data_IF_270724811164
#
_entry.id   IF_270724811164
#
_cell.length_a   1.000
_cell.length_b   1.000
_cell.length_c   1.000
_cell.angle_alpha   90.00
_cell.angle_beta   90.00
_cell.angle_gamma   90.00
#
_symmetry.space_group_name_H-M   'P 1'
#
loop_
_entity.id
_entity.type
_entity.pdbx_description
1 polymer ?
#
# COMPACT_ATOMS: atom_id res chain seq x y z
N UNK A 1 21.13 33.72 -24.30
CA UNK A 1 21.10 33.69 -22.90
C UNK A 1 20.02 33.14 -22.33
N UNK A 2 20.53 32.49 -21.68
CA UNK A 2 19.39 31.20 -21.08
C UNK A 2 19.25 31.51 -19.65
N UNK A 3 18.20 32.09 -19.22
CA UNK A 3 17.68 32.67 -18.26
C UNK A 3 17.16 31.08 -17.59
N UNK A 4 17.93 30.79 -17.08
CA UNK A 4 17.52 29.33 -16.32
C UNK A 4 17.08 29.69 -14.55
N UNK A 5 15.66 30.68 -14.60
CA UNK A 5 15.64 31.03 -13.81
C UNK A 5 15.69 29.47 -12.57
N UNK A 6 16.32 30.19 -11.54
CA UNK A 6 16.70 28.96 -10.39
C UNK A 6 15.42 28.85 -10.11
N UNK A 7 14.85 27.76 -9.99
CA UNK A 7 13.16 27.18 -9.77
C UNK A 7 13.82 26.84 -8.25
N UNK A 8 13.00 27.05 -7.31
CA UNK A 8 13.54 27.30 -5.71
C UNK A 8 13.37 25.76 -5.42
N UNK A 9 14.48 25.11 -4.53
CA UNK A 9 14.84 23.85 -4.11
C UNK A 9 13.46 23.25 -3.81
N UNK A 10 13.06 22.30 -3.99
CA UNK A 10 11.31 21.85 -3.84
C UNK A 10 11.86 20.48 -2.83
N UNK A 11 10.67 20.33 -1.94
CA UNK A 11 10.98 18.89 -1.90
C UNK A 11 10.88 17.69 -2.88
N UNK A 12 11.60 17.01 -2.68
CA UNK A 12 11.82 15.53 -3.20
C UNK A 12 11.33 14.27 -2.58
N UNK A 13 10.43 13.80 -2.80
CA UNK A 13 9.23 12.43 -3.00
C UNK A 13 9.86 11.34 -3.55
N UNK A 14 10.56 10.43 -3.24
CA UNK A 14 11.10 9.11 -3.91
C UNK A 14 10.08 8.37 -3.52
N UNK A 15 9.33 7.67 -4.74
CA UNK A 15 8.07 6.75 -5.00
C UNK A 15 6.45 7.20 -4.86
N UNK A 16 5.96 7.03 -6.43
CA UNK A 16 4.25 7.15 -6.15
C UNK A 16 3.95 6.31 -5.41
N UNK A 17 3.64 5.61 -5.06
CA UNK A 17 3.07 4.43 -4.27
C UNK A 17 2.20 5.66 -3.37
N UNK A 18 1.53 4.76 -2.67
CA UNK A 18 0.06 5.12 -1.75
C UNK A 18 1.02 6.20 -0.66
N UNK A 19 2.04 5.92 -0.14
CA UNK A 19 2.90 7.29 0.96
C UNK A 19 2.87 8.24 0.20
N UNK A 20 3.37 7.62 -1.40
CA UNK A 20 4.57 9.45 -1.61
C UNK A 20 3.34 10.20 -2.53
N UNK A 21 2.43 9.51 -3.00
CA UNK A 21 1.10 9.93 -3.57
C UNK A 21 0.26 11.03 -2.50
N UNK A 22 0.07 10.10 -1.66
CA UNK A 22 -0.55 11.04 -0.40
C UNK A 22 -0.06 12.50 0.46
N UNK A 23 1.25 12.11 0.50
CA UNK A 23 2.14 12.83 1.09
C UNK A 23 1.85 14.22 -0.26
N UNK A 24 2.32 13.57 -1.46
CA UNK A 24 2.40 15.12 -2.22
C UNK A 24 0.84 15.66 -2.47
N UNK A 25 -0.04 15.31 -2.47
CA UNK A 25 -1.32 15.54 -2.06
C UNK A 25 -1.74 16.84 -1.17
N UNK A 26 -0.90 15.99 0.14
CA UNK A 26 -1.22 16.92 1.88
C UNK A 26 -0.07 17.95 1.58
N UNK A 27 0.96 18.31 0.54
CA UNK A 27 1.76 19.02 0.61
C UNK A 27 0.93 20.10 -0.22
N UNK A 28 0.97 19.80 -1.42
CA UNK A 28 0.13 20.37 -2.41
C UNK A 28 -1.28 21.52 -1.41
N UNK A 29 -1.96 20.69 -1.05
CA UNK A 29 -3.03 21.61 -0.12
C UNK A 29 -2.76 22.30 1.08
N UNK A 30 -1.26 22.74 1.08
CA UNK A 30 -0.81 23.43 1.98
C UNK A 30 -0.03 24.81 0.91
N UNK A 31 0.01 24.73 -0.53
CA UNK A 31 0.76 25.31 -1.28
C UNK A 31 2.71 25.34 -0.99
N UNK A 32 2.67 24.22 -0.17
CA UNK A 32 4.57 23.26 -0.41
C UNK A 32 4.85 22.93 -2.12
N UNK A 33 5.25 23.47 -2.36
CA UNK A 33 5.86 23.03 -3.85
C UNK A 33 6.70 21.28 -3.32
N UNK A 34 6.52 20.60 -4.21
CA UNK A 34 7.06 19.30 -4.70
C UNK A 34 6.77 18.38 -5.54
N UNK A 35 7.97 17.42 -6.04
CA UNK A 35 8.05 16.62 -7.22
C UNK A 35 8.12 14.98 -6.53
N UNK A 36 7.47 14.23 -7.46
CA UNK A 36 7.56 12.94 -6.93
C UNK A 36 8.50 11.93 -8.29
N UNK A 37 9.52 10.99 -7.45
CA UNK A 37 10.16 10.27 -8.51
C UNK A 37 10.01 8.86 -8.74
N UNK A 38 9.65 8.45 -9.86
CA UNK A 38 8.59 7.07 -10.04
C UNK A 38 9.65 6.23 -10.52
N UNK A 39 10.24 4.83 -9.86
CA UNK A 39 10.90 4.33 -11.04
C UNK A 39 10.18 3.35 -11.84
N UNK A 40 9.15 3.06 -11.85
CA UNK A 40 8.47 2.81 -12.77
C UNK A 40 7.95 3.38 -13.76
N UNK A 41 7.94 3.18 -15.25
CA UNK A 41 7.75 3.64 -16.42
C UNK A 41 6.35 4.64 -16.43
N UNK A 42 5.57 3.52 -15.92
CA UNK A 42 4.60 3.87 -16.26
C UNK A 42 3.57 2.95 -14.88
N UNK A 43 2.41 4.09 -14.08
CA UNK A 43 1.86 3.82 -12.86
C UNK A 43 0.81 2.70 -13.76
N UNK A 44 0.51 1.45 -13.20
CA UNK A 44 -0.25 0.19 -13.61
C UNK A 44 -0.94 0.17 -12.42
N UNK A 45 -2.55 -0.06 -13.04
CA UNK A 45 -3.62 -0.81 -11.56
C UNK A 45 -3.16 -2.33 -11.10
N UNK A 46 -2.01 -2.34 -10.80
CA UNK A 46 -1.65 -3.86 -10.30
C UNK A 46 -1.99 -3.84 -8.75
N UNK A 47 -2.00 -5.44 -8.72
CA UNK A 47 -2.43 -6.00 -7.19
C UNK A 47 -3.34 -6.52 -6.88
N UNK A 48 -3.77 -6.69 -5.55
CA UNK A 48 -4.82 -6.99 -4.92
C UNK A 48 -5.19 -6.66 -4.47
N UNK A 49 -6.31 -6.42 -3.21
CA UNK A 49 -7.48 -5.71 -2.48
C UNK A 49 -6.22 -5.25 -1.13
N UNK A 50 -6.82 -4.30 -0.70
CA UNK A 50 -6.36 -3.91 0.23
C UNK A 50 -7.21 -2.88 1.74
N UNK A 51 -7.29 -2.96 2.35
CA UNK A 51 -8.03 -1.74 3.44
C UNK A 51 -7.25 -0.50 3.86
N UNK A 52 -8.56 -0.12 3.84
CA UNK A 52 -8.27 1.75 4.34
C UNK A 52 -9.22 2.11 5.55
N UNK A 53 -8.45 2.14 6.80
CA UNK A 53 -9.35 1.85 7.93
C UNK A 53 -10.14 3.29 8.41
N UNK A 54 -10.74 3.91 9.26
CA UNK A 54 -11.69 5.18 8.96
C UNK A 54 -10.49 6.29 9.33
N UNK A 55 -9.35 5.64 10.19
CA UNK A 55 -8.59 7.00 10.61
C UNK A 55 -8.06 7.62 9.36
N UNK A 56 -7.30 6.33 8.28
CA UNK A 56 -6.51 6.87 7.47
C UNK A 56 -7.68 7.56 6.25
N UNK A 57 -9.08 7.04 5.87
CA UNK A 57 -9.94 7.29 5.12
C UNK A 57 -10.37 8.78 5.49
N UNK A 58 -9.88 9.34 6.44
CA UNK A 58 -10.51 10.52 6.97
C UNK A 58 -9.74 11.03 6.55
N UNK A 59 -8.07 11.55 6.39
CA UNK A 59 -6.99 12.06 5.69
C UNK A 59 -7.31 12.11 3.85
N UNK A 60 -7.81 10.59 3.67
CA UNK A 60 -8.25 11.06 2.49
C UNK A 60 -9.82 12.01 1.74
N UNK A 61 -10.51 11.85 2.53
CA UNK A 61 -11.53 12.37 2.88
C UNK A 61 -11.26 14.07 2.85
N UNK A 62 -10.72 14.72 3.91
CA UNK A 62 -10.13 15.60 3.88
C UNK A 62 -9.28 16.24 2.62
N UNK A 63 -8.44 15.74 1.77
CA UNK A 63 -7.66 15.42 0.76
C UNK A 63 -8.93 15.75 -0.26
N UNK A 64 -11.05 16.02 -0.52
CA UNK A 64 -11.63 16.18 -1.13
C UNK A 64 -11.55 14.71 -1.84
N UNK A 65 -11.28 13.26 -1.95
CA UNK A 65 -11.21 11.99 -2.53
C UNK A 65 -12.06 11.40 -2.17
N UNK A 66 -12.59 11.62 -1.17
CA UNK A 66 -14.06 10.63 -0.28
C UNK A 66 -15.46 10.20 -2.04
N UNK A 67 -15.56 11.29 -3.03
CA UNK A 67 -16.66 10.92 -4.02
C UNK A 67 -15.98 9.91 -5.02
N UNK A 68 -14.52 9.92 -5.40
CA UNK A 68 -13.58 8.37 -5.74
C UNK A 68 -13.73 7.36 -5.53
N UNK A 69 -13.31 7.49 -3.81
CA UNK A 69 -13.19 6.48 -3.10
C UNK A 69 -14.52 5.45 -3.24
N UNK A 70 -15.60 6.02 -2.65
CA UNK A 70 -16.93 5.87 -2.48
C UNK A 70 -17.49 5.40 -3.65
N UNK A 71 -17.13 5.86 -4.84
CA UNK A 71 -17.50 5.33 -6.63
C UNK A 71 -16.25 3.75 -6.89
N UNK A 72 -15.27 3.45 -6.59
CA UNK A 72 -14.46 2.58 -6.59
C UNK A 72 -13.96 1.77 -5.87
N UNK A 73 -14.91 1.85 -4.60
CA UNK A 73 -14.19 0.83 -3.52
C UNK A 73 -15.41 0.16 -3.07
N UNK A 74 -15.65 -0.50 -1.84
CA UNK A 74 -16.59 -1.43 -1.17
C UNK A 74 -16.66 -0.86 0.34
N UNK A 75 -17.60 0.04 1.25
CA UNK A 75 -18.05 0.57 2.45
C UNK A 75 -17.92 -0.95 3.24
N UNK A 76 -16.89 -1.06 3.98
CA UNK A 76 -16.98 -2.55 4.53
C UNK A 76 -17.50 -1.84 5.87
N UNK A 77 -18.72 -2.87 5.90
CA UNK A 77 -19.47 -2.26 7.44
C UNK A 77 -19.38 -3.05 8.65
N UNK A 78 -19.32 -4.46 8.47
CA UNK A 78 -18.98 -5.35 9.53
C UNK A 78 -17.82 -6.32 8.93
N UNK A 79 -17.06 -6.78 9.80
CA UNK A 79 -15.87 -7.78 10.50
C UNK A 79 -16.51 -9.10 10.84
N UNK A 80 -16.85 -9.80 10.22
CA UNK A 80 -17.22 -11.77 10.46
C UNK A 80 -16.03 -12.53 10.84
N UNK A 81 -16.44 -12.95 12.14
CA UNK A 81 -14.92 -14.14 12.72
C UNK A 81 -16.26 -15.50 12.50
N UNK A 82 -15.35 -16.44 12.01
CA UNK A 82 -15.93 -17.88 11.50
C UNK A 82 -14.87 -18.80 12.14
N UNK A 83 -15.45 -19.95 12.39
CA UNK A 83 -14.22 -21.14 12.46
C UNK A 83 -14.31 -21.70 10.93
N UNK A 84 -13.32 -22.91 10.71
CA UNK A 84 -13.16 -23.67 9.85
C UNK A 84 -14.04 -24.16 9.16
N UNK A 85 -15.33 -24.38 10.16
CA UNK A 85 -16.67 -25.38 9.44
C UNK A 85 -17.74 -24.19 8.92
N UNK A 86 -17.19 -23.09 8.95
CA UNK A 86 -18.20 -21.17 8.39
C UNK A 86 -19.15 -21.69 9.87
N UNK A 87 -18.69 -21.94 10.86
CA UNK A 87 -19.78 -21.47 11.85
C UNK A 87 -19.50 -20.09 12.73
N UNK A 88 -20.46 -19.29 12.65
CA UNK A 88 -20.57 -17.83 13.27
C UNK A 88 -19.74 -18.02 14.84
N UNK A 89 -18.74 -17.14 14.76
CA UNK A 89 -18.19 -16.79 16.17
C UNK A 89 -18.54 -15.66 16.87
N UNK A 90 -18.66 -14.12 15.94
CA UNK A 90 -18.84 -13.23 16.64
C UNK A 90 -18.68 -12.02 15.11
N UNK A 91 -19.08 -10.91 15.11
CA UNK A 91 -19.42 -9.96 13.97
C UNK A 91 -18.83 -8.39 14.64
N UNK A 92 -18.19 -7.80 14.42
CA UNK A 92 -17.83 -6.57 14.76
C UNK A 92 -18.04 -5.82 13.69
N UNK A 93 -18.65 -4.34 14.14
CA UNK A 93 -19.54 -3.51 13.60
C UNK A 93 -17.99 -2.46 13.09
N UNK A 94 -17.69 -2.31 11.89
CA UNK A 94 -16.89 -1.34 11.11
C UNK A 94 -17.02 -0.06 10.67
N UNK A 95 -16.39 0.94 10.37
CA UNK A 95 -16.31 2.12 9.60
C UNK A 95 -17.56 3.27 9.90
N UNK A 96 -18.84 3.90 9.55
CA UNK A 96 -19.44 4.23 9.95
C UNK A 96 -19.93 3.57 10.65
N UNK A 97 -20.58 1.98 10.53
CA UNK A 97 -21.72 1.44 11.37
C UNK A 97 -20.89 1.21 12.98
N UNK A 98 -19.63 1.58 12.93
CA UNK A 98 -19.05 1.04 14.50
C UNK A 98 -19.37 2.87 15.13
N UNK A 99 -19.85 4.04 14.61
CA UNK A 99 -19.90 5.02 14.74
C UNK A 99 -18.33 5.89 14.53
N UNK A 100 -17.67 4.93 13.56
CA UNK A 100 -16.27 6.52 13.01
C UNK A 100 -17.16 7.61 11.98
N UNK A 101 -16.18 8.48 12.05
CA UNK A 101 -16.94 9.71 11.07
C UNK A 101 -16.49 9.56 9.94
N UNK A 102 -15.85 8.71 10.00
CA UNK A 102 -15.74 8.30 8.10
C UNK A 102 -15.67 6.78 8.16
N UNK A 103 -16.20 6.74 6.56
CA UNK A 103 -16.15 4.80 6.35
C UNK A 103 -14.75 4.08 6.12
N UNK A 104 -14.81 2.81 6.52
CA UNK A 104 -13.96 1.88 6.54
C UNK A 104 -14.08 1.39 4.90
N UNK A 105 -12.92 1.41 3.80
CA UNK A 105 -13.08 0.81 2.16
C UNK A 105 -11.84 -0.37 2.45
N UNK A 106 -12.69 -1.21 1.69
CA UNK A 106 -12.03 -1.98 0.79
C UNK A 106 -11.66 -1.97 -0.45
N UNK A 107 -10.85 -2.06 -0.97
CA UNK A 107 -10.49 -1.37 -2.03
C UNK A 107 -9.77 -2.13 -2.90
N UNK A 108 -9.62 -2.14 -4.03
CA UNK A 108 -8.50 -2.64 -5.11
C UNK A 108 -6.81 -1.79 -4.87
N UNK A 109 -6.04 -2.19 -4.82
CA UNK A 109 -5.04 -1.42 -4.39
C UNK A 109 -4.28 -0.32 -5.51
N UNK A 110 -4.69 -0.80 -7.07
CA UNK A 110 -3.97 -0.23 -8.17
C UNK A 110 -5.19 0.82 -8.78
N UNK A 111 -6.28 0.67 -8.19
CA UNK A 111 -7.32 1.58 -8.01
C UNK A 111 -7.11 3.03 -7.16
N UNK A 112 -6.82 2.48 -5.69
CA UNK A 112 -6.62 3.53 -4.75
C UNK A 112 -5.25 4.52 -5.55
N UNK A 113 -4.04 3.82 -6.33
CA UNK A 113 -3.29 4.69 -6.41
C UNK A 113 -3.50 5.47 -8.06
N UNK A 114 -4.64 4.86 -8.47
CA UNK A 114 -4.96 5.57 -9.49
C UNK A 114 -5.72 6.85 -9.58
N UNK A 115 -6.62 6.78 -8.39
CA UNK A 115 -7.09 7.77 -7.93
C UNK A 115 -6.30 9.02 -7.15
N UNK A 116 -5.52 8.60 -6.45
CA UNK A 116 -4.17 9.19 -6.10
C UNK A 116 -3.84 9.75 -6.93
N UNK A 117 -2.91 8.91 -8.06
CA UNK A 117 -2.28 9.93 -9.23
C UNK A 117 -2.86 10.67 -10.32
N UNK A 118 -4.26 10.63 -10.24
CA UNK A 118 -5.01 11.33 -11.01
C UNK A 118 -5.31 12.97 -10.16
N UNK A 119 -5.93 12.67 -9.23
CA UNK A 119 -6.00 13.68 -7.88
C UNK A 119 -4.52 14.56 -7.85
N UNK A 120 -3.38 13.62 -7.69
CA UNK A 120 -2.01 14.34 -7.59
C UNK A 120 -1.76 15.66 -8.83
N UNK A 121 -1.95 15.12 -9.88
CA UNK A 121 -1.37 15.25 -11.60
C UNK A 121 -2.37 16.04 -11.71
N UNK A 122 -3.45 16.23 -11.47
CA UNK A 122 -4.27 17.18 -11.51
C UNK A 122 -4.41 18.77 -11.08
N UNK A 123 -4.04 18.21 -9.79
CA UNK A 123 -3.53 19.67 -8.93
C UNK A 123 -2.43 20.33 -9.09
N UNK A 124 -1.38 19.32 -8.97
CA UNK A 124 -0.14 19.84 -9.03
C UNK A 124 1.04 20.08 -10.95
N UNK A 125 0.10 19.20 -11.38
CA UNK A 125 0.36 19.26 -12.74
C UNK A 125 1.21 17.74 -12.76
N UNK A 126 1.31 17.78 -14.10
CA UNK A 126 1.68 16.40 -14.53
C UNK A 126 3.28 16.28 -14.67
N UNK A 127 3.87 17.26 -14.67
CA UNK A 127 5.49 17.49 -14.86
C UNK A 127 6.26 17.06 -13.64
N UNK A 128 5.07 17.07 -12.27
CA UNK A 128 5.82 17.19 -10.88
C UNK A 128 5.48 15.56 -10.22
N UNK A 129 5.31 14.59 -11.35
CA UNK A 129 5.39 13.40 -11.37
C UNK A 129 6.37 12.79 -12.82
N UNK A 130 7.41 12.02 -12.18
CA UNK A 130 8.48 12.09 -12.56
C UNK A 130 8.63 10.14 -12.76
N UNK A 131 8.14 9.50 -13.73
CA UNK A 131 8.28 8.27 -13.88
C UNK A 131 9.32 8.21 -14.76
N UNK A 132 9.95 6.57 -14.78
CA UNK A 132 11.62 5.98 -15.27
C UNK A 132 12.58 6.62 -14.42
N UNK A 133 12.41 6.81 -13.55
CA UNK A 133 13.70 7.93 -12.53
C UNK A 133 13.79 7.11 -11.08
N UNK A 134 14.63 5.93 -11.09
CA UNK A 134 15.38 5.13 -10.11
C UNK A 134 16.26 6.19 -9.31
N UNK A 135 15.72 6.51 -7.86
CA UNK A 135 16.75 7.13 -6.97
C UNK A 135 17.56 5.88 -6.34
N UNK A 136 19.12 5.97 -6.66
CA UNK A 136 20.09 4.89 -6.59
C UNK A 136 20.66 5.39 -4.36
N UNK A 137 20.72 6.54 -4.56
CA UNK A 137 20.96 7.25 -2.92
C UNK A 137 20.69 8.88 -3.03
N UNK A 138 21.69 9.40 -1.93
CA UNK A 138 21.64 10.72 -1.42
C UNK A 138 23.17 11.29 -1.32
N UNK A 139 23.44 12.40 -1.20
CA UNK A 139 24.41 13.41 -0.75
C UNK A 139 23.52 14.39 0.10
N UNK A 140 24.03 14.56 1.51
CA UNK A 140 23.13 15.38 1.99
C UNK A 140 24.49 16.69 2.33
N UNK A 141 24.43 18.15 1.95
CA UNK A 141 24.82 19.37 2.08
C UNK A 141 24.02 19.64 3.39
N UNK A 142 25.05 21.16 3.87
CA UNK A 142 24.38 22.16 5.08
C UNK A 142 22.96 22.67 4.82
N UNK A 143 22.36 22.53 3.50
CA UNK A 143 20.96 23.05 3.05
C UNK A 143 20.36 22.59 1.93
N UNK A 144 20.68 21.46 1.39
CA UNK A 144 20.32 20.87 0.38
C UNK A 144 20.81 19.18 0.39
N UNK A 145 20.14 18.66 -0.54
CA UNK A 145 20.35 16.80 -0.81
C UNK A 145 20.38 17.05 -2.21
N UNK A 146 21.88 15.94 -2.84
CA UNK A 146 21.64 15.60 -4.05
C UNK A 146 21.55 14.52 -4.50
N UNK A 147 20.38 14.21 -4.87
CA UNK A 147 19.81 12.51 -4.72
C UNK A 147 20.91 12.30 -6.20
N UNK A 148 21.19 11.12 -6.55
CA UNK A 148 21.55 9.94 -7.37
C UNK A 148 20.95 9.59 -8.21
N UNK A 149 20.41 9.99 -9.33
CA UNK A 149 19.17 9.07 -10.09
C UNK A 149 19.74 8.55 -11.21
N UNK A 150 19.06 7.54 -12.08
CA UNK A 150 19.35 6.85 -12.97
C UNK A 150 17.80 6.81 -13.76
N UNK A 151 17.53 7.04 -15.13
CA UNK A 151 16.73 6.17 -15.88
C UNK A 151 16.64 4.32 -15.79
N UNK A 152 15.92 4.26 -14.88
CA UNK A 152 14.90 2.95 -14.52
C UNK A 152 15.14 2.37 -15.88
N UNK A 153 14.49 2.25 -17.01
CA UNK A 153 14.55 1.47 -18.92
C UNK A 153 15.72 1.01 -19.26
N UNK A 154 16.53 1.86 -18.78
CA UNK A 154 18.18 1.81 -19.69
C UNK A 154 19.56 1.67 -18.41
N UNK A 155 19.48 2.19 -17.46
CA UNK A 155 20.36 2.27 -16.42
C UNK A 155 21.36 3.48 -16.65
N UNK A 156 20.67 4.57 -17.53
CA UNK A 156 21.97 5.53 -17.80
C UNK A 156 21.52 6.66 -16.74
N UNK A 157 22.76 7.24 -16.22
CA UNK A 157 23.21 8.22 -15.53
C UNK A 157 22.29 9.74 -16.04
N UNK A 158 21.44 10.20 -14.76
CA UNK A 158 20.86 11.20 -15.25
C UNK A 158 21.26 12.27 -14.00
N UNK A 159 21.65 13.54 -14.37
CA UNK A 159 22.39 14.78 -13.33
C UNK A 159 21.62 14.54 -12.02
N UNK A 160 22.60 14.34 -11.40
CA UNK A 160 21.93 15.21 -9.62
C UNK A 160 20.71 15.84 -9.37
N UNK A 161 19.53 15.47 -8.82
CA UNK A 161 18.64 16.19 -8.33
C UNK A 161 18.45 17.03 -7.38
N UNK A 162 18.90 17.98 -7.40
CA UNK A 162 18.74 19.25 -5.99
C UNK A 162 17.41 19.31 -5.54
N UNK A 163 17.62 19.04 -4.31
CA UNK A 163 16.49 19.13 -3.24
C UNK A 163 16.81 19.92 -1.55
N UNK A 164 15.53 20.52 -1.53
CA UNK A 164 15.81 21.02 -0.36
C UNK A 164 15.27 20.08 0.75
N UNK A 165 14.52 19.19 0.42
CA UNK A 165 14.64 17.77 1.43
C UNK A 165 14.09 16.95 0.80
N UNK A 166 14.22 15.61 0.79
CA UNK A 166 13.72 14.27 0.71
C UNK A 166 12.98 13.79 1.50
N UNK A 167 11.58 13.04 1.32
CA UNK A 167 11.04 12.06 1.96
C UNK A 167 10.78 10.99 0.80
N UNK A 168 11.70 9.97 1.66
CA UNK A 168 11.99 8.68 1.11
C UNK A 168 10.23 7.82 1.52
N UNK A 169 9.91 7.20 0.40
CA UNK A 169 8.45 6.41 0.31
C UNK A 169 8.62 5.33 -1.06
N UNK A 170 9.98 5.14 -1.02
CA UNK A 170 10.56 3.81 -2.14
C UNK A 170 10.36 2.66 -1.42
N UNK A 171 9.36 2.50 0.01
CA UNK A 171 8.99 1.21 0.21
C UNK A 171 9.75 -0.22 0.58
N UNK A 172 9.53 -1.05 0.97
CA UNK A 172 10.33 -2.37 1.67
C UNK A 172 11.61 -2.56 0.91
N UNK A 173 11.88 -1.90 -0.03
CA UNK A 173 13.59 -2.28 -0.75
C UNK A 173 13.69 -0.64 -1.04
N UNK A 174 13.61 -0.05 -0.18
CA UNK A 174 14.47 1.32 0.29
C UNK A 174 15.88 1.41 -0.08
N UNK A 175 15.67 2.49 -1.06
CA UNK A 175 17.74 2.72 -1.51
C UNK A 175 17.96 3.77 -0.33
N UNK A 176 17.42 4.67 0.02
CA UNK A 176 17.56 5.63 0.76
C UNK A 176 17.82 5.23 2.33
N UNK A 177 16.84 3.86 2.80
CA UNK A 177 16.52 3.04 4.01
C UNK A 177 18.10 2.44 4.22
N UNK A 178 18.55 1.77 3.21
CA UNK A 178 19.79 0.99 3.15
C UNK A 178 20.94 1.62 3.52
N UNK A 179 21.32 3.39 2.40
CA UNK A 179 22.09 3.87 2.92
C UNK A 179 22.07 4.21 4.40
N UNK A 180 20.94 4.90 4.84
CA UNK A 180 21.08 5.37 6.55
C UNK A 180 21.52 4.33 7.22
N UNK A 181 20.89 2.63 6.96
CA UNK A 181 21.07 1.84 7.98
C UNK A 181 21.70 0.47 7.25
N UNK A 182 22.94 0.74 6.93
CA UNK A 182 23.63 -0.36 6.08
C UNK A 182 23.70 -1.41 7.29
N UNK A 183 23.96 -1.58 8.14
CA UNK A 183 24.21 -2.90 9.05
C UNK A 183 22.78 -3.74 9.10
N UNK A 184 21.38 -2.79 9.23
CA UNK A 184 20.54 -3.25 9.19
C UNK A 184 20.00 -4.64 8.97
N UNK A 185 21.29 -5.84 8.48
CA UNK A 185 20.66 -7.12 7.84
C UNK A 185 19.27 -7.08 7.20
N UNK A 186 18.93 -8.42 6.92
CA UNK A 186 17.96 -8.79 6.01
C UNK A 186 16.45 -8.75 7.04
N UNK A 187 15.26 -8.60 6.76
CA UNK A 187 13.64 -8.83 7.04
C UNK A 187 13.95 -10.37 7.58
N UNK A 188 13.25 -10.76 8.61
CA UNK A 188 13.34 -11.83 9.82
C UNK A 188 11.82 -12.65 8.89
N UNK A 189 11.96 -13.62 8.34
CA UNK A 189 10.79 -14.72 8.25
C UNK A 189 10.14 -15.21 9.33
N UNK A 190 8.59 -14.52 9.23
CA UNK A 190 7.94 -15.18 10.58
C UNK A 190 7.16 -16.91 10.90
N UNK A 191 7.77 -17.37 10.06
CA UNK A 191 7.26 -19.15 9.93
C UNK A 191 5.97 -18.98 8.83
N UNK A 192 5.54 -18.06 8.27
CA UNK A 192 4.23 -17.81 7.89
C UNK A 192 4.38 -17.60 6.26
N UNK A 193 4.05 -18.72 5.35
CA UNK A 193 3.54 -17.98 4.33
C UNK A 193 2.25 -17.58 3.92
N UNK A 194 2.22 -16.82 3.40
CA UNK A 194 0.90 -16.00 2.71
C UNK A 194 0.09 -15.83 1.39
N UNK A 195 -0.66 -16.40 0.69
CA UNK A 195 -0.99 -16.28 -0.58
C UNK A 195 -1.94 -15.32 -0.72
N UNK A 196 -2.24 -14.20 -1.86
CA UNK A 196 -3.28 -13.22 -1.84
C UNK A 196 -3.95 -13.38 -3.19
N UNK A 197 -4.97 -13.06 -3.56
CA UNK A 197 -5.56 -13.16 -4.90
C UNK A 197 -6.48 -12.32 -5.21
N UNK A 198 -7.39 -12.31 -5.95
CA UNK A 198 -8.80 -11.79 -6.11
C UNK A 198 -9.27 -12.93 -7.07
N UNK A 199 -11.04 -13.07 -7.02
CA UNK A 199 -12.03 -13.72 -7.65
C UNK A 199 -13.16 -12.84 -8.32
N UNK A 200 -13.60 -13.25 -9.30
CA UNK A 200 -14.66 -12.74 -9.41
C UNK A 200 -16.38 -13.36 -9.07
N UNK A 201 -16.48 -13.16 -8.44
CA UNK A 201 -17.64 -14.00 -6.75
C UNK A 201 -19.43 -13.36 -6.76
N UNK A 202 -20.05 -13.65 -6.70
CA UNK A 202 -21.48 -13.58 -6.11
C UNK A 202 -20.96 -13.18 -5.31
N UNK A 203 -21.68 -11.68 -4.59
CA UNK A 203 -22.01 -11.31 -3.08
C UNK A 203 -22.28 -12.50 -2.30
N UNK A 204 -21.52 -12.24 -0.87
CA UNK A 204 -21.43 -13.00 0.28
C UNK A 204 -22.31 -12.70 1.33
N UNK A 205 -22.86 -13.11 1.94
CA UNK A 205 -23.25 -12.57 3.12
C UNK A 205 -24.15 -11.21 3.13
N UNK A 206 -24.10 -10.19 3.79
CA UNK A 206 -24.11 -8.70 3.53
C UNK A 206 -23.69 -8.00 2.05
N UNK A 207 -22.56 -8.46 1.37
CA UNK A 207 -22.21 -8.13 0.34
C UNK A 207 -21.01 -6.90 0.92
N UNK A 208 -20.84 -6.43 2.08
CA UNK A 208 -19.87 -5.46 2.54
C UNK A 208 -19.08 -5.92 3.49
N UNK A 209 -19.23 -7.40 4.17
CA UNK A 209 -18.53 -7.87 5.38
C UNK A 209 -16.95 -8.27 4.72
N UNK A 210 -16.06 -8.20 5.32
CA UNK A 210 -15.14 -8.33 5.80
C UNK A 210 -15.13 -10.05 6.95
N UNK A 211 -14.48 -11.43 6.21
CA UNK A 211 -14.53 -11.69 7.05
C UNK A 211 -13.01 -12.70 7.18
N UNK A 212 -13.17 -13.25 8.67
CA UNK A 212 -11.65 -13.90 8.82
C UNK A 212 -12.64 -15.40 9.21
N UNK A 213 -11.82 -16.11 9.04
CA UNK A 213 -11.81 -17.70 9.18
C UNK A 213 -10.97 -18.67 8.99
N UNK A 214 -10.90 -19.58 10.11
CA UNK A 214 -10.08 -20.34 10.29
C UNK A 214 -9.11 -20.02 11.63
N UNK A 215 -7.78 -20.73 11.17
CA UNK A 215 -6.77 -20.06 12.48
C UNK A 215 -5.81 -20.47 11.58
N UNK A 216 -4.71 -19.85 12.34
CA UNK A 216 -3.52 -19.28 12.14
C UNK A 216 -2.50 -21.24 11.93
N UNK A 217 -2.56 -21.86 12.97
CA UNK A 217 -2.42 -23.42 13.09
C UNK A 217 -2.66 -24.51 12.00
N UNK A 218 -3.72 -23.86 11.50
CA UNK A 218 -4.60 -24.82 10.68
C UNK A 218 -5.06 -24.69 8.92
N UNK A 219 -4.65 -22.84 9.02
CA UNK A 219 -5.07 -22.14 7.95
C UNK A 219 -5.82 -21.16 8.47
N UNK A 220 -5.71 -19.92 7.61
CA UNK A 220 -6.31 -18.95 7.98
C UNK A 220 -6.54 -18.10 6.82
N UNK A 221 -7.96 -17.77 6.40
CA UNK A 221 -8.07 -16.91 5.22
C UNK A 221 -8.71 -15.17 6.07
N UNK A 222 -8.46 -14.38 5.28
CA UNK A 222 -9.19 -12.94 5.29
C UNK A 222 -9.98 -12.91 3.75
N UNK A 223 -10.94 -12.98 3.90
CA UNK A 223 -11.94 -12.50 2.48
C UNK A 223 -12.84 -11.14 2.82
N UNK A 224 -13.01 -10.62 1.40
CA UNK A 224 -13.80 -9.11 1.68
C UNK A 224 -13.90 -8.47 0.00
N UNK A 225 -14.81 -7.88 -0.51
CA UNK A 225 -15.38 -7.84 -1.50
C UNK A 225 -14.45 -6.26 -1.70
N UNK A 226 -14.17 -6.05 -2.77
CA UNK A 226 -13.26 -4.58 -2.87
C UNK A 226 -13.91 -4.04 -4.54
N UNK A 227 -15.04 -4.47 -5.05
CA UNK A 227 -15.40 -3.84 -5.82
C UNK A 227 -16.92 -4.35 -6.34
N UNK A 228 -17.72 -3.30 -6.54
CA UNK A 228 -18.95 -4.19 -6.57
C UNK A 228 -19.68 -3.78 -7.93
N UNK A 229 -20.36 -4.92 -8.33
CA UNK A 229 -21.41 -5.05 -9.52
C UNK A 229 -20.23 -5.00 -11.07
N UNK A 230 -19.13 -5.79 -10.84
CA UNK A 230 -18.52 -5.37 -11.99
C UNK A 230 -18.59 -5.94 -13.18
N UNK A 231 -20.15 -7.03 -13.30
CA UNK A 231 -20.44 -7.32 -14.41
C UNK A 231 -21.64 -7.20 -14.55
N UNK A 232 -22.72 -7.32 -15.54
CA UNK A 232 -24.23 -7.65 -15.49
C UNK A 232 -24.84 -8.74 -14.55
N UNK A 233 -24.08 -9.39 -13.93
CA UNK A 233 -24.66 -10.49 -13.31
C UNK A 233 -24.65 -10.16 -11.49
N UNK A 234 -24.37 -9.07 -11.41
CA UNK A 234 -23.78 -8.38 -10.06
C UNK A 234 -23.33 -8.99 -9.26
N UNK A 235 -22.20 -9.58 -9.65
CA UNK A 235 -20.65 -9.97 -8.99
C UNK A 235 -20.09 -8.82 -8.62
N UNK A 236 -19.13 -9.57 -7.51
CA UNK A 236 -18.11 -8.41 -6.90
C UNK A 236 -16.69 -9.07 -7.46
N UNK A 237 -15.82 -8.31 -6.70
CA UNK A 237 -14.26 -8.50 -7.05
C UNK A 237 -14.18 -8.60 -5.71
N UNK A 238 -13.57 -9.93 -5.45
CA UNK A 238 -13.22 -10.59 -4.10
C UNK A 238 -12.19 -10.77 -4.14
N UNK A 239 -11.44 -9.87 -2.61
CA UNK A 239 -10.15 -9.87 -2.49
C UNK A 239 -9.83 -11.57 -1.22
N UNK A 240 -8.73 -11.69 -1.36
CA UNK A 240 -8.75 -13.28 -0.35
C UNK A 240 -7.40 -13.50 -0.03
N UNK A 241 -7.06 -13.45 1.28
CA UNK A 241 -5.80 -13.55 1.70
C UNK A 241 -5.81 -15.03 2.28
N UNK A 242 -4.48 -16.10 2.39
CA UNK A 242 -4.69 -17.03 3.10
C UNK A 242 -3.16 -17.41 3.56
N UNK A 243 -2.95 -17.13 4.82
CA UNK A 243 -1.83 -17.54 5.62
C UNK A 243 -2.06 -18.92 6.40
N UNK A 244 -0.82 -19.70 5.97
CA UNK A 244 -0.46 -20.71 6.67
C UNK A 244 1.00 -21.09 7.43
N UNK A 245 1.09 -21.48 8.30
CA UNK A 245 2.84 -21.87 8.80
C UNK A 245 2.92 -22.94 7.75
N UNK A 246 4.69 -22.41 7.61
CA UNK A 246 5.37 -22.68 6.75
C UNK A 246 6.59 -22.88 7.04
N UNK A 247 7.81 -23.30 8.53
CA UNK A 247 8.58 -22.95 9.27
C UNK A 247 9.91 -22.76 8.21
N UNK A 248 9.74 -24.00 7.77
CA UNK A 248 10.84 -24.62 6.47
C UNK A 248 11.04 -23.96 5.06
N UNK A 249 9.92 -22.50 5.04
CA UNK A 249 10.05 -22.18 3.77
C UNK A 249 11.21 -21.17 3.68
N UNK A 250 11.93 -21.41 2.11
CA UNK A 250 13.13 -19.98 1.92
C UNK A 250 11.97 -19.52 1.25
N UNK A 251 12.30 -18.07 2.46
CA UNK A 251 11.83 -16.86 2.09
C UNK A 251 12.48 -15.74 1.17
N UNK A 252 11.57 -15.78 -0.30
CA UNK A 252 12.03 -14.93 -1.32
C UNK A 252 11.54 -13.80 -1.18
N UNK A 253 12.66 -12.89 -1.61
CA UNK A 253 12.03 -11.61 -1.25
C UNK A 253 11.25 -11.03 -2.67
N UNK A 254 10.52 -11.78 -2.95
CA UNK A 254 9.70 -11.68 -4.40
C UNK A 254 8.09 -11.39 -4.32
N UNK A 255 7.74 -10.09 -4.18
CA UNK A 255 6.54 -9.39 -3.63
C UNK A 255 5.49 -9.77 -4.97
N UNK A 256 6.28 -10.30 -6.38
CA UNK A 256 5.17 -10.49 -7.33
C UNK A 256 5.63 -11.79 -7.54
N UNK A 257 6.00 -12.58 -7.05
CA UNK A 257 6.32 -14.18 -7.14
C UNK A 257 4.56 -14.39 -7.50
N UNK A 258 4.59 -15.22 -8.69
CA UNK A 258 3.51 -16.14 -8.59
C UNK A 258 2.67 -16.92 -7.77
N UNK A 259 2.02 -16.96 -7.15
CA UNK A 259 1.18 -18.20 -6.45
C UNK A 259 0.70 -19.44 -6.73
N UNK A 260 0.61 -20.32 -6.42
CA UNK A 260 0.06 -22.10 -6.71
C UNK A 260 -0.91 -22.32 -6.24
N UNK A 261 -2.07 -22.13 -6.34
CA UNK A 261 -3.28 -23.37 -5.72
C UNK A 261 -3.16 -24.22 -4.82
N UNK A 262 -2.07 -25.19 -5.83
CA UNK A 262 -2.04 -26.38 -5.71
C UNK A 262 -0.62 -26.46 -4.43
N UNK A 263 -0.51 -25.29 -3.85
CA UNK A 263 0.47 -25.22 -2.61
C UNK A 263 -0.11 -25.13 -1.32
N UNK A 264 -1.12 -24.54 -0.94
CA UNK A 264 -2.52 -24.17 0.02
C UNK A 264 -3.96 -24.43 -0.32
N UNK A 265 -4.30 -24.93 -1.43
CA UNK A 265 -5.82 -25.67 -1.47
C UNK A 265 -5.65 -26.45 -0.60
N UNK A 266 -5.08 -27.76 -0.62
CA UNK A 266 -5.06 -28.88 0.67
C UNK A 266 -5.70 -28.39 2.05
N UNK A 267 -5.06 -27.20 2.26
CA UNK A 267 -5.41 -26.92 3.95
C UNK A 267 -7.00 -25.84 4.12
N UNK A 268 -7.75 -25.94 2.29
CA UNK A 268 -9.19 -25.63 2.59
C UNK A 268 -10.30 -26.23 1.47
N UNK A 269 -9.47 -27.40 1.36
CA UNK A 269 -10.51 -28.68 0.41
C UNK A 269 -11.84 -28.94 1.13
N UNK A 270 -11.75 -28.76 1.75
CA UNK A 270 -13.01 -29.12 2.36
C UNK A 270 -14.09 -27.87 3.12
N UNK A 271 -13.64 -26.62 3.28
CA UNK A 271 -14.12 -25.21 3.41
C UNK A 271 -15.64 -25.19 2.29
N UNK A 272 -16.59 -26.01 2.34
CA UNK A 272 -17.88 -25.68 1.71
C UNK A 272 -18.48 -24.82 3.00
N UNK A 273 -18.80 -24.02 2.96
CA UNK A 273 -20.01 -22.84 3.54
C UNK A 273 -21.67 -22.87 3.09
N UNK A 274 -22.71 -22.64 4.03
CA UNK A 274 -23.83 -22.29 3.54
C UNK A 274 -23.88 -21.16 2.63
N UNK A 275 -23.19 -19.92 3.06
CA UNK A 275 -22.74 -19.12 2.36
C UNK A 275 -21.51 -18.54 1.59
N UNK A 276 -20.49 -19.39 1.58
CA UNK A 276 -19.34 -19.72 0.68
C UNK A 276 -18.95 -21.16 0.34
N UNK A 277 -18.73 -21.41 -0.75
CA UNK A 277 -17.81 -22.66 -1.55
C UNK A 277 -16.43 -21.91 -1.22
N UNK A 278 -15.39 -21.93 -0.08
CA UNK A 278 -14.36 -21.38 -0.70
C UNK A 278 -13.05 -22.10 -1.99
N UNK A 279 -13.07 -23.68 -2.05
CA UNK A 279 -12.65 -23.86 -2.74
C UNK A 279 -13.06 -23.74 -4.17
N UNK A 280 -13.73 -23.21 -4.71
CA UNK A 280 -14.60 -22.81 -6.24
C UNK A 280 -14.17 -21.26 -6.01
N UNK A 281 -14.35 -20.35 -5.01
CA UNK A 281 -14.29 -19.32 -5.02
C UNK A 281 -12.55 -19.09 -5.29
N UNK A 282 -11.95 -19.59 -4.95
CA UNK A 282 -10.25 -19.34 -5.07
C UNK A 282 -9.99 -20.37 -6.47
N UNK A 283 -10.62 -21.19 -7.03
CA UNK A 283 -10.46 -21.82 -8.53
C UNK A 283 -10.80 -21.06 -9.89
N UNK A 284 -11.82 -19.83 -9.16
CA UNK A 284 -12.34 -18.74 -9.90
C UNK A 284 -11.20 -17.46 -10.14
N UNK A 285 -10.10 -17.61 -9.29
CA UNK A 285 -9.30 -16.56 -8.99
C UNK A 285 -8.63 -15.61 -10.37
N UNK A 286 -8.41 -14.74 -11.03
CA UNK A 286 -7.66 -14.22 -12.00
C UNK A 286 -6.44 -13.96 -11.73
N UNK A 287 -5.79 -13.95 -10.46
CA UNK A 287 -4.27 -13.33 -10.12
C UNK A 287 -3.99 -14.50 -8.58
N UNK A 288 -3.14 -15.11 -8.46
CA UNK A 288 -2.47 -15.53 -7.08
C UNK A 288 -1.73 -15.22 -7.14
N UNK A 289 -0.95 -14.51 -6.11
CA UNK A 289 0.55 -14.00 -5.70
C UNK A 289 0.95 -15.15 -4.23
N UNK A 290 2.01 -14.65 -4.14
CA UNK A 290 2.97 -15.46 -2.93
C UNK A 290 3.72 -14.47 -1.81
N UNK A 291 3.44 -14.47 -1.14
CA UNK A 291 4.16 -13.57 -0.07
C UNK A 291 4.86 -14.40 1.17
N UNK A 292 5.90 -14.41 1.38
CA UNK A 292 6.65 -14.94 2.64
C UNK A 292 6.21 -13.42 3.72
N UNK A 293 5.59 -13.94 4.43
CA UNK A 293 5.72 -12.98 5.58
C UNK A 293 7.22 -12.39 6.54
N UNK A 294 7.17 -11.46 6.28
CA UNK A 294 8.91 -10.90 6.70
C UNK A 294 7.99 -9.80 7.62
N UNK A 295 9.19 -9.13 8.44
CA UNK A 295 9.25 -8.38 9.39
C UNK A 295 10.34 -7.15 9.65
N UNK A 296 10.83 -5.99 9.68
CA UNK A 296 12.34 -5.81 10.28
C UNK A 296 11.87 -5.06 11.62
N UNK A 297 13.21 -5.25 12.27
CA UNK A 297 13.37 -4.20 13.41
C UNK A 297 12.92 -2.93 13.41
N UNK A 298 12.17 -2.36 14.55
CA UNK A 298 11.58 -0.95 14.60
C UNK A 298 13.57 0.06 14.20
N UNK A 299 13.12 1.07 13.24
CA UNK A 299 14.79 1.92 13.20
C UNK A 299 14.81 2.83 14.55
N UNK A 300 16.11 3.10 14.80
CA UNK A 300 16.66 3.78 16.19
C UNK A 300 16.19 5.08 15.61
N UNK A 301 15.94 5.48 14.30
CA UNK A 301 16.18 6.97 13.91
C UNK A 301 15.02 6.93 12.39
N UNK A 302 14.43 7.78 11.69
CA UNK A 302 14.04 8.14 10.60
C UNK A 302 14.71 9.23 9.40
N UNK A 303 15.42 10.38 10.24
CA UNK A 303 15.93 10.62 9.73
C UNK A 303 17.01 11.02 9.48
N UNK A 304 18.01 11.61 8.83
CA UNK A 304 19.04 11.59 8.88
C UNK A 304 19.63 13.38 8.03
N UNK A 305 19.48 14.93 8.66
CA UNK A 305 19.53 16.02 8.27
C UNK A 305 18.03 16.59 7.38
N UNK A 306 18.48 16.69 6.52
CA UNK A 306 17.34 17.21 5.20
C UNK A 306 16.47 16.10 4.68
N UNK A 307 17.20 14.62 5.29
CA UNK A 307 16.29 13.33 4.37
C UNK A 307 15.32 12.65 5.38
N UNK A 308 14.47 12.38 5.20
CA UNK A 308 13.65 11.34 6.29
C UNK A 308 12.93 10.00 5.63
N UNK A 309 12.66 8.99 6.20
CA UNK A 309 11.71 8.08 5.57
C UNK A 309 10.22 7.89 5.77
N UNK A 310 9.47 6.98 4.95
CA UNK A 310 7.88 7.08 5.54
C UNK A 310 7.29 6.04 4.65
N UNK A 311 6.12 5.52 5.84
CA UNK A 311 5.54 4.15 5.07
C UNK A 311 6.00 2.74 4.90
N UNK A 312 6.29 2.34 4.49
CA UNK A 312 7.37 0.69 4.31
C UNK A 312 8.75 1.19 4.36
N UNK A 313 9.40 2.02 4.14
CA UNK A 313 10.42 2.66 3.67
C UNK A 313 11.00 2.38 5.70
N UNK A 314 10.35 3.73 6.23
CA UNK A 314 10.22 3.42 7.22
C UNK A 314 9.69 2.64 8.48
N UNK A 315 9.18 1.97 8.47
CA UNK A 315 8.35 0.87 9.02
C UNK A 315 7.83 -0.08 8.10
N UNK A 316 8.25 -1.42 7.46
CA UNK A 316 7.56 -2.33 7.06
C UNK A 316 6.72 -3.55 8.30
N UNK A 317 6.28 -3.69 7.89
CA UNK A 317 5.01 -4.58 8.75
C UNK A 317 4.40 -5.96 8.02
N UNK A 318 4.24 -6.70 9.13
CA UNK A 318 3.94 -7.81 8.49
C UNK A 318 1.74 -7.55 8.36
N UNK A 319 1.27 -8.03 7.59
CA UNK A 319 -0.19 -7.46 6.94
C UNK A 319 -1.42 -7.94 7.98
N UNK A 320 -1.35 -8.69 9.22
CA UNK A 320 -2.22 -8.70 10.17
C UNK A 320 -2.97 -7.75 10.62
N UNK A 321 -2.52 -6.42 10.44
CA UNK A 321 -3.18 -5.47 10.65
C UNK A 321 -4.47 -4.60 9.91
N UNK A 322 -3.61 -5.23 8.57
CA UNK A 322 -4.26 -4.37 7.43
C UNK A 322 -4.54 -3.32 7.67
N UNK A 323 -3.83 -2.69 8.03
CA UNK A 323 -3.06 -1.11 8.34
C UNK A 323 -1.79 -0.55 7.64
N UNK A 324 -0.66 -1.52 6.79
CA UNK A 324 0.31 -0.37 6.48
C UNK A 324 0.02 0.71 5.55
N UNK A 325 -0.86 0.43 4.58
CA UNK A 325 -1.29 1.71 3.92
C UNK A 325 -1.81 2.90 4.59
N UNK A 326 -2.82 2.22 5.89
CA UNK A 326 -3.24 3.43 6.84
C UNK A 326 -2.05 4.30 7.25
N UNK A 327 -1.25 3.77 7.72
CA UNK A 327 0.14 4.02 8.30
C UNK A 327 1.04 5.15 8.09
N UNK A 328 0.89 4.61 6.76
CA UNK A 328 1.52 5.77 5.04
C UNK A 328 0.76 7.20 5.05
N UNK A 329 -0.59 6.80 5.02
CA UNK A 329 -1.25 7.88 5.24
C UNK A 329 -1.46 8.78 6.34
N UNK A 330 -1.66 8.24 7.68
CA UNK A 330 -1.35 9.51 8.58
C UNK A 330 0.25 9.54 8.91
N UNK A 331 1.39 9.02 8.22
CA UNK A 331 2.50 9.64 7.96
C UNK A 331 2.42 10.88 7.22
N UNK A 332 1.81 11.03 6.50
CA UNK A 332 1.78 11.87 5.25
C UNK A 332 0.77 13.07 6.00
N UNK A 333 -0.09 13.23 6.99
CA UNK A 333 -0.44 13.97 7.30
C UNK A 333 0.28 14.94 8.54
N UNK A 334 1.15 13.57 9.18
CA UNK A 334 2.02 13.92 10.15
C UNK A 334 3.50 14.95 9.92
N UNK A 335 3.55 14.12 8.81
CA UNK A 335 5.06 15.05 8.49
C UNK A 335 4.44 16.79 8.02
N UNK A 336 3.70 17.19 7.50
CA UNK A 336 2.96 18.02 7.20
C UNK A 336 3.82 19.39 7.95
N UNK A 337 3.28 20.25 9.56
CA UNK A 337 3.80 20.43 9.99
C UNK A 337 5.15 20.87 10.22
N UNK A 338 6.19 20.31 10.12
CA UNK A 338 7.47 20.01 9.86
C UNK A 338 7.85 20.66 8.47
N UNK A 339 7.15 20.18 7.67
CA UNK A 339 7.43 20.53 5.81
C UNK A 339 7.08 22.21 5.70
N UNK A 340 5.78 22.65 6.29
CA UNK A 340 5.64 23.85 6.31
C UNK A 340 6.32 25.10 7.03
N UNK A 341 6.88 24.57 8.46
CA UNK A 341 7.52 26.06 9.50
C UNK A 341 8.82 25.88 8.64
N UNK A 342 8.70 27.55 8.36
CA UNK A 342 9.90 28.21 7.82
C UNK A 342 11.22 28.35 8.65
N UNK A 343 11.27 27.74 9.56
CA UNK A 343 12.16 28.03 10.55
C UNK A 343 12.82 27.01 10.87
N UNK A 344 12.86 25.86 10.13
CA UNK A 344 12.94 24.81 10.40
C UNK A 344 14.13 23.77 9.96
#
# INVERSE_FOLDING_TARGET
>A
MNDTARNPLEIAIVGAGIAGLTLGLCLQAKGVSCRIYEKSPAIKPLGVGINILPHASRVLHDLGLGAALGAAAVKTSEGGFYNRFGQHIYTDRLGLNAGYAAPQYSIHRGDLQTILTDAFTARAGAARLVTDTTIAGFEAKAARVALRAERTASGALLPPIEARAVIACDGIHSAIRKQMHPGEGDPRYSGFNMWRGVSRWPPYLSGSTMIRVGWLATGKMVIYPIRDAIDGQGRQLINWVMEIETPDHKAVRDWSKPGRLVDFMPAVADWRFDWLDVPAMLRASEIVLEFPMVDQDPLPFWSVGPVTLMGDAAHPMVPRGSNGAGQAILDAECLIPSCTDKDS
#
